data_IF_979112208674
#
_entry.id   IF_979112208674
#
_cell.length_a   1.000
_cell.length_b   1.000
_cell.length_c   1.000
_cell.angle_alpha   90.00
_cell.angle_beta   90.00
_cell.angle_gamma   90.00
#
_symmetry.space_group_name_H-M   'P 1'
#
loop_
_entity.id
_entity.type
_entity.pdbx_description
1 polymer ?
#
# COMPACT_ATOMS: atom_id res chain seq x y z
N UNK A 1 -10.90 7.04 19.31
CA UNK A 1 -11.50 7.53 18.44
C UNK A 1 -11.03 8.33 17.50
N UNK A 2 -10.36 8.54 16.91
CA UNK A 2 -9.56 8.73 15.63
C UNK A 2 -9.17 8.00 14.41
N UNK A 3 -9.11 6.40 14.76
CA UNK A 3 -9.40 5.28 14.07
C UNK A 3 -10.82 5.37 13.59
N UNK A 4 -11.14 5.54 14.48
CA UNK A 4 -12.67 5.66 13.77
C UNK A 4 -13.27 6.46 12.99
N UNK A 5 -12.81 7.35 13.14
CA UNK A 5 -12.83 8.49 12.23
C UNK A 5 -12.45 8.13 10.81
N UNK A 6 -11.14 8.00 10.82
CA UNK A 6 -10.75 7.63 9.98
C UNK A 6 -11.10 6.03 9.00
N UNK A 7 -12.04 5.27 9.54
CA UNK A 7 -12.43 3.93 8.95
C UNK A 7 -13.87 4.40 8.47
N UNK A 8 -14.90 5.51 9.03
CA UNK A 8 -15.57 6.22 8.61
C UNK A 8 -15.02 6.62 7.58
N UNK A 9 -14.08 7.70 7.42
CA UNK A 9 -13.82 8.39 6.23
C UNK A 9 -13.42 7.12 4.51
N UNK A 10 -13.09 6.05 5.30
CA UNK A 10 -12.38 4.84 4.10
C UNK A 10 -13.73 4.31 3.81
N UNK A 11 -14.54 3.83 4.77
CA UNK A 11 -16.01 3.58 4.49
C UNK A 11 -16.68 4.52 3.07
N UNK A 12 -16.73 5.60 3.67
CA UNK A 12 -17.41 6.39 2.80
C UNK A 12 -16.83 6.57 1.11
N UNK A 13 -15.65 6.61 1.09
CA UNK A 13 -15.13 6.72 -0.30
C UNK A 13 -15.66 5.56 -0.84
N UNK A 14 -15.13 4.07 -0.25
CA UNK A 14 -15.19 3.14 -1.02
C UNK A 14 -17.05 2.91 -1.03
N UNK A 15 -17.89 3.34 -0.48
CA UNK A 15 -19.41 3.20 -0.64
C UNK A 15 -19.32 4.16 -1.70
N UNK A 16 -18.89 5.36 -2.09
CA UNK A 16 -19.59 6.45 -3.17
C UNK A 16 -18.50 5.57 -4.53
N UNK A 17 -17.09 5.03 -4.55
CA UNK A 17 -16.60 4.24 -5.58
C UNK A 17 -17.78 3.11 -6.35
N UNK A 18 -18.31 2.15 -5.31
CA UNK A 18 -19.24 1.17 -5.24
C UNK A 18 -20.65 1.74 -6.07
N UNK A 19 -20.89 2.80 -5.62
CA UNK A 19 -22.23 3.23 -5.92
C UNK A 19 -22.33 3.86 -7.68
N UNK A 20 -20.84 4.89 -7.90
CA UNK A 20 -20.58 5.34 -8.96
C UNK A 20 -20.23 3.68 -10.00
N UNK A 21 -19.73 2.60 -9.40
CA UNK A 21 -18.61 1.75 -9.98
C UNK A 21 -17.72 2.03 -10.76
N UNK A 22 -16.80 2.76 -9.63
CA UNK A 22 -15.44 3.00 -10.08
C UNK A 22 -14.50 2.47 -9.42
N UNK A 23 -13.43 2.16 -9.97
CA UNK A 23 -11.95 1.56 -9.47
C UNK A 23 -11.59 2.48 -8.56
N UNK A 24 -11.02 2.53 -7.24
CA UNK A 24 -10.70 2.65 -6.15
C UNK A 24 -9.40 2.81 -5.46
N UNK A 25 -7.77 3.17 -5.49
CA UNK A 25 -6.86 2.98 -4.69
C UNK A 25 -7.07 4.22 -3.76
N UNK A 26 -7.13 3.88 -2.39
CA UNK A 26 -6.60 4.55 -1.11
C UNK A 26 -5.18 4.58 -0.65
N UNK A 27 -4.39 5.34 -0.87
CA UNK A 27 -3.34 5.17 0.14
C UNK A 27 -3.73 5.85 1.52
N UNK A 28 -3.17 5.37 2.90
CA UNK A 28 -3.55 5.81 4.25
C UNK A 28 -1.64 5.94 4.46
N UNK A 29 -1.18 6.75 5.41
CA UNK A 29 -0.08 7.12 6.04
C UNK A 29 -0.81 7.46 7.12
N UNK A 30 0.09 7.24 8.16
CA UNK A 30 0.27 7.90 9.48
C UNK A 30 0.55 9.37 9.39
N UNK A 31 0.66 10.54 10.25
CA UNK A 31 1.07 11.81 10.38
C UNK A 31 2.57 11.79 10.86
N UNK A 32 2.62 10.91 11.66
CA UNK A 32 3.76 10.64 12.76
C UNK A 32 3.98 9.01 12.71
N UNK A 33 5.22 9.03 13.25
CA UNK A 33 5.72 7.59 13.65
C UNK A 33 4.92 6.75 14.56
N UNK A 34 4.96 5.53 14.06
CA UNK A 34 4.49 4.48 15.41
C UNK A 34 5.16 3.89 15.64
N UNK A 35 5.41 3.58 17.24
CA UNK A 35 6.12 2.53 17.52
C UNK A 35 5.43 1.92 18.72
N UNK A 36 6.17 0.22 18.50
CA UNK A 36 5.55 -0.23 19.53
C UNK A 36 6.14 -1.00 20.55
N UNK A 37 6.01 -1.26 21.85
CA UNK A 37 7.09 -1.59 22.80
C UNK A 37 7.20 -3.05 22.94
N UNK A 38 6.57 -3.49 21.75
CA UNK A 38 6.80 -4.92 22.04
C UNK A 38 5.50 -6.10 23.10
N UNK A 39 4.76 -5.32 23.24
CA UNK A 39 3.41 -5.64 24.69
C UNK A 39 2.26 -5.55 23.35
N UNK A 40 1.47 -6.92 23.94
CA UNK A 40 0.26 -7.32 23.30
C UNK A 40 -0.98 -6.77 23.92
N UNK A 41 -1.46 -6.48 23.47
CA UNK A 41 -3.04 -5.56 24.32
C UNK A 41 -4.03 -7.08 24.18
N UNK A 42 -3.89 -8.09 25.11
CA UNK A 42 -4.72 -8.90 25.56
C UNK A 42 -6.40 -9.15 26.16
N UNK A 43 -6.56 -7.39 26.17
CA UNK A 43 -8.16 -7.21 26.04
C UNK A 43 -9.26 -7.94 25.64
N UNK A 44 -9.99 -7.79 25.33
CA UNK A 44 -11.11 -7.92 24.23
C UNK A 44 -11.41 -7.13 23.42
N UNK A 45 -10.70 -5.96 23.50
CA UNK A 45 -10.72 -4.80 22.52
C UNK A 45 -9.40 -4.70 21.83
N UNK A 46 -8.25 -5.32 22.45
CA UNK A 46 -7.07 -5.34 21.87
C UNK A 46 -6.69 -6.74 20.90
N UNK A 47 -7.32 -7.88 21.31
CA UNK A 47 -7.59 -9.39 20.56
C UNK A 47 -6.21 -9.61 20.55
N UNK A 48 -4.88 -9.36 21.30
CA UNK A 48 -3.81 -9.77 21.13
C UNK A 48 -3.01 -9.16 20.47
N UNK A 49 -3.80 -7.79 19.41
CA UNK A 49 -2.65 -6.98 18.91
C UNK A 49 -1.89 -6.07 19.56
N UNK A 50 -0.61 -6.30 19.03
CA UNK A 50 0.86 -4.79 19.19
C UNK A 50 0.09 -3.52 19.44
N UNK A 51 0.52 -3.17 20.83
CA UNK A 51 0.23 -1.99 21.62
C UNK A 51 1.39 -1.19 20.90
N UNK A 52 0.73 0.23 20.23
CA UNK A 52 1.33 1.07 19.92
C UNK A 52 1.45 2.35 20.81
N UNK A 53 2.61 2.90 21.04
CA UNK A 53 2.73 3.63 22.47
C UNK A 53 3.26 4.78 21.66
N UNK A 54 4.09 5.80 21.23
CA UNK A 54 4.10 6.50 20.99
C UNK A 54 4.48 7.08 19.32
N UNK A 55 4.57 8.13 19.22
CA UNK A 55 4.77 9.29 18.08
C UNK A 55 6.49 8.84 18.30
N UNK A 56 6.87 8.84 16.98
CA UNK A 56 8.59 9.48 16.99
C UNK A 56 8.97 9.72 15.62
N UNK A 57 9.70 10.41 15.28
CA UNK A 57 9.86 11.43 14.08
C UNK A 57 10.77 9.97 12.78
N UNK A 58 10.92 8.91 13.42
CA UNK A 58 11.73 8.12 12.33
C UNK A 58 10.72 6.86 11.60
N UNK A 59 9.50 6.62 12.65
CA UNK A 59 8.70 5.38 11.58
C UNK A 59 7.59 6.05 11.22
N UNK A 60 7.00 5.44 10.23
CA UNK A 60 5.61 5.55 10.37
C UNK A 60 5.06 4.29 9.23
N UNK A 61 3.51 4.07 9.63
CA UNK A 61 2.90 3.21 9.51
C UNK A 61 2.44 3.22 8.45
N UNK A 62 1.87 2.48 7.12
CA UNK A 62 1.13 2.85 5.72
C UNK A 62 0.39 1.67 5.30
N UNK A 63 -0.74 1.82 4.37
CA UNK A 63 -0.77 0.96 3.21
C UNK A 63 -2.02 1.33 2.41
N UNK A 64 -2.31 0.96 1.32
CA UNK A 64 -3.29 1.01 0.34
C UNK A 64 -4.58 -0.01 0.67
N UNK A 65 -5.54 0.50 -0.19
CA UNK A 65 -6.99 -0.30 -0.18
C UNK A 65 -7.00 0.03 -1.75
N UNK A 66 -7.63 -1.08 -2.33
CA UNK A 66 -7.52 -1.43 -3.68
C UNK A 66 -9.30 -2.13 -4.17
N UNK A 67 -9.88 -1.43 -4.46
CA UNK A 67 -11.74 -1.43 -4.64
C UNK A 67 -11.40 -1.66 -6.06
N UNK A 68 -12.35 -3.05 -6.63
CA UNK A 68 -12.42 -3.15 -7.94
C UNK A 68 -13.83 -3.47 -7.90
N UNK A 69 -14.75 -2.54 -8.93
CA UNK A 69 -16.21 -2.70 -9.18
C UNK A 69 -16.39 -5.04 -9.41
N UNK A 70 -17.44 -4.90 -9.31
CA UNK A 70 -18.02 -6.12 -9.53
C UNK A 70 -17.81 -6.84 -11.22
N UNK A 71 -18.43 -5.62 -11.86
CA UNK A 71 -18.59 -4.86 -13.31
C UNK A 71 -17.48 -5.49 -13.86
N UNK A 72 -15.99 -4.89 -13.05
CA UNK A 72 -14.67 -5.19 -13.35
C UNK A 72 -14.13 -6.24 -13.04
N UNK A 73 -14.66 -7.45 -12.71
CA UNK A 73 -14.01 -8.30 -12.20
C UNK A 73 -14.19 -8.68 -10.86
N UNK A 74 -14.49 -7.49 -10.15
CA UNK A 74 -14.50 -7.91 -8.66
C UNK A 74 -13.06 -7.62 -7.55
N UNK A 75 -13.02 -8.45 -7.21
CA UNK A 75 -11.70 -8.48 -6.10
C UNK A 75 -10.79 -8.34 -6.62
N UNK A 76 -9.80 -7.73 -6.46
CA UNK A 76 -8.03 -7.77 -7.25
C UNK A 76 -7.98 -9.11 -6.73
N UNK A 77 -7.12 -9.57 -8.29
CA UNK A 77 -6.10 -10.28 -7.99
C UNK A 77 -4.79 -10.57 -7.57
N UNK A 78 -4.25 -11.16 -6.46
CA UNK A 78 -2.80 -10.82 -5.96
C UNK A 78 -1.55 -11.29 -6.79
N UNK A 79 -0.61 -10.57 -6.92
CA UNK A 79 0.65 -10.97 -7.34
C UNK A 79 1.19 -12.21 -6.89
N UNK A 80 1.77 -13.50 -7.52
CA UNK A 80 1.92 -14.09 -6.87
C UNK A 80 1.73 -15.52 -7.16
N UNK A 81 1.81 -16.83 -7.09
CA UNK A 81 1.05 -17.88 -7.19
C UNK A 81 1.18 -18.88 -6.15
N UNK A 82 1.85 -18.42 -4.90
CA UNK A 82 1.99 -19.03 -3.63
C UNK A 82 1.29 -17.80 -2.46
N UNK A 83 0.61 -18.48 -1.37
CA UNK A 83 0.80 -17.61 0.18
C UNK A 83 1.89 -16.67 0.13
N UNK A 84 3.12 -17.22 0.02
CA UNK A 84 4.06 -16.97 0.62
C UNK A 84 4.28 -15.35 -0.51
N UNK A 85 4.83 -16.12 -1.94
CA UNK A 85 4.84 -14.75 -2.69
C UNK A 85 3.79 -13.44 -2.67
N UNK A 86 2.54 -14.15 -2.62
CA UNK A 86 1.73 -13.16 -2.31
C UNK A 86 2.09 -11.72 -0.93
N UNK A 87 2.23 -12.62 0.28
CA UNK A 87 2.28 -11.82 1.68
C UNK A 87 4.17 -10.82 0.45
N UNK A 88 5.12 -11.42 0.14
CA UNK A 88 6.19 -10.17 -0.15
C UNK A 88 5.90 -9.78 -1.11
N UNK A 89 5.08 -9.84 -1.92
CA UNK A 89 4.45 -8.15 -3.17
C UNK A 89 3.78 -7.53 -2.46
N UNK A 90 3.12 -7.38 -1.28
CA UNK A 90 2.32 -6.88 -0.22
C UNK A 90 3.32 -5.78 0.40
N UNK A 91 4.41 -6.41 1.05
CA UNK A 91 5.37 -5.93 1.66
C UNK A 91 5.91 -4.76 1.74
N UNK A 92 5.77 -3.02 1.88
CA UNK A 92 6.33 -2.33 1.79
C UNK A 92 7.22 -2.27 2.73
N UNK A 93 7.30 -2.45 3.72
CA UNK A 93 8.52 -3.23 5.09
C UNK A 93 7.68 -3.84 6.49
N UNK A 94 8.25 -3.62 7.02
CA UNK A 94 7.87 -4.73 8.20
C UNK A 94 8.46 -4.38 9.48
N UNK A 95 8.07 -4.50 10.78
CA UNK A 95 8.65 -4.98 12.07
C UNK A 95 8.93 -5.96 12.82
N UNK A 96 9.80 -5.83 13.35
CA UNK A 96 10.16 -7.00 14.03
C UNK A 96 9.80 -6.86 15.12
N UNK A 97 9.97 -8.31 15.55
CA UNK A 97 9.46 -8.68 17.37
C UNK A 97 9.52 -8.19 18.17
N UNK A 98 10.29 -7.06 18.43
CA UNK A 98 10.76 -5.63 19.57
C UNK A 98 9.84 -4.56 19.19
N UNK A 99 8.84 -4.66 17.58
CA UNK A 99 8.12 -3.19 17.31
C UNK A 99 9.14 -2.28 16.79
N UNK A 100 9.88 -2.65 16.22
CA UNK A 100 11.27 -1.60 15.20
C UNK A 100 11.28 -1.81 13.77
N UNK A 101 10.94 -1.01 13.03
CA UNK A 101 11.01 -1.16 12.13
C UNK A 101 12.36 -2.15 11.68
N UNK A 102 12.24 -2.67 10.74
CA UNK A 102 12.94 -3.86 9.90
C UNK A 102 14.05 -2.66 8.58
N UNK A 103 14.87 -1.89 9.08
CA UNK A 103 15.07 -0.85 7.68
C UNK A 103 15.80 -1.08 6.60
N UNK A 104 16.47 -2.41 6.77
CA UNK A 104 16.87 -3.07 5.49
C UNK A 104 15.89 -4.22 4.73
N UNK A 105 14.72 -4.45 5.32
CA UNK A 105 13.68 -5.05 5.03
C UNK A 105 13.39 -5.59 3.27
N UNK A 106 13.06 -3.75 2.99
CA UNK A 106 13.00 -3.18 1.33
C UNK A 106 13.25 -2.03 1.67
N UNK A 107 13.68 -1.78 0.27
CA UNK A 107 14.42 -0.14 -0.23
C UNK A 107 13.55 0.60 0.11
N UNK A 108 12.22 0.64 0.42
CA UNK A 108 11.17 1.43 0.96
C UNK A 108 11.11 1.42 2.05
N UNK A 109 11.69 0.76 3.22
CA UNK A 109 11.47 0.90 4.86
C UNK A 109 12.30 1.78 5.60
N UNK A 110 13.16 2.45 5.03
CA UNK A 110 13.80 3.58 5.19
C UNK A 110 13.88 4.39 4.09
N UNK A 111 12.92 4.49 3.04
CA UNK A 111 13.33 5.63 2.09
C UNK A 111 11.95 5.78 2.02
N UNK A 112 11.42 7.12 1.99
CA UNK A 112 10.12 7.90 2.20
C UNK A 112 9.86 8.04 0.23
N UNK A 113 10.84 8.49 -0.33
CA UNK A 113 10.95 8.57 -2.06
C UNK A 113 10.78 7.49 -2.68
N UNK A 114 11.21 6.57 -2.37
CA UNK A 114 11.33 4.71 -2.71
C UNK A 114 10.18 4.44 -1.96
N UNK A 115 9.30 4.43 -1.36
CA UNK A 115 7.69 4.36 -1.06
C UNK A 115 7.41 5.52 -2.09
N UNK A 116 7.09 6.09 -2.02
CA UNK A 116 6.23 7.13 -2.60
C UNK A 116 6.33 6.44 -4.56
N UNK A 117 7.65 6.44 -4.49
CA UNK A 117 7.70 5.27 -6.32
C UNK A 117 6.66 4.29 -6.26
N UNK A 118 7.30 3.38 -4.91
CA UNK A 118 6.68 2.36 -5.16
C UNK A 118 5.30 2.03 -5.00
N UNK A 119 4.46 3.72 -4.33
CA UNK A 119 3.06 3.69 -4.56
C UNK A 119 2.58 4.10 -5.88
N UNK A 120 3.60 4.82 -6.03
CA UNK A 120 2.85 5.23 -7.74
C UNK A 120 2.93 3.98 -8.57
N UNK A 121 4.04 3.28 -8.49
CA UNK A 121 4.22 1.97 -9.46
C UNK A 121 2.96 1.24 -9.46
N UNK A 122 2.34 0.84 -8.12
CA UNK A 122 1.17 0.19 -8.02
C UNK A 122 -0.27 0.70 -8.47
N UNK A 123 -0.30 1.93 -8.27
CA UNK A 123 -1.32 2.57 -9.21
C UNK A 123 -1.12 2.00 -10.80
N UNK A 124 0.05 2.69 -10.98
CA UNK A 124 0.40 2.26 -12.62
C UNK A 124 -0.32 1.23 -12.96
N UNK A 125 0.40 0.14 -12.34
CA UNK A 125 0.43 -1.37 -12.34
C UNK A 125 -1.29 -1.83 -12.40
N UNK A 126 -1.83 -1.07 -11.86
CA UNK A 126 -3.28 -1.37 -11.50
C UNK A 126 -4.20 -1.04 -12.96
N UNK A 127 -3.36 0.07 -13.84
CA UNK A 127 -3.58 0.32 -14.77
C UNK A 127 -3.17 -0.36 -16.03
N UNK A 128 -2.17 -1.33 -15.87
CA UNK A 128 -1.27 -2.29 -17.13
C UNK A 128 -0.50 -0.78 -17.44
N UNK A 129 0.11 -0.04 -16.85
CA UNK A 129 1.07 0.90 -17.27
C UNK A 129 2.63 0.47 -16.66
N UNK A 130 2.99 -0.47 -16.73
CA UNK A 130 4.48 -0.56 -15.98
C UNK A 130 5.36 -0.09 -17.14
N UNK A 131 5.13 -0.43 -18.23
CA UNK A 131 6.22 0.45 -18.88
C UNK A 131 5.99 1.83 -19.01
N UNK A 132 5.01 2.37 -18.78
CA UNK A 132 5.05 4.12 -18.72
C UNK A 132 5.75 4.53 -17.26
N UNK A 133 5.82 3.98 -16.01
CA UNK A 133 6.08 4.14 -15.06
C UNK A 133 8.02 4.27 -15.81
N UNK A 134 8.42 3.56 -15.81
CA UNK A 134 9.81 3.33 -16.67
C UNK A 134 10.04 4.49 -17.58
N UNK A 135 9.12 4.97 -18.40
CA UNK A 135 8.90 5.99 -19.34
C UNK A 135 8.91 7.53 -18.61
N UNK A 136 8.11 7.45 -17.25
CA UNK A 136 8.02 8.77 -16.48
C UNK A 136 9.26 9.11 -16.07
N UNK A 137 9.79 7.90 -15.19
CA UNK A 137 11.32 8.33 -14.75
C UNK A 137 12.58 8.78 -15.94
N UNK A 138 12.57 8.28 -16.82
CA UNK A 138 13.50 8.35 -17.59
C UNK A 138 13.61 9.75 -18.49
N UNK A 139 12.56 9.72 -18.98
CA UNK A 139 12.18 10.47 -20.69
C UNK A 139 11.40 11.91 -20.12
N UNK A 140 10.47 11.43 -19.02
CA UNK A 140 9.77 13.27 -18.57
C UNK A 140 10.29 13.75 -17.15
N UNK A 141 10.53 12.96 -16.03
CA UNK A 141 11.39 13.18 -14.61
C UNK A 141 12.78 13.53 -14.59
N UNK A 142 13.52 12.85 -16.09
CA UNK A 142 14.99 12.89 -16.17
C UNK A 142 15.85 12.57 -15.31
N UNK A 143 15.27 11.26 -14.52
CA UNK A 143 15.70 11.17 -12.72
C UNK A 143 15.77 8.85 -13.37
N UNK A 144 16.13 8.49 -11.86
CA UNK A 144 15.94 7.21 -12.06
C UNK A 144 15.11 7.00 -10.36
N UNK A 145 14.40 6.40 -10.72
CA UNK A 145 13.15 5.97 -9.41
C UNK A 145 13.54 5.13 -8.46
N UNK A 146 14.62 4.58 -8.81
CA UNK A 146 15.50 3.82 -7.03
C UNK A 146 15.23 2.27 -7.18
N UNK A 147 13.93 2.22 -7.74
CA UNK A 147 13.68 0.44 -7.79
C UNK A 147 13.97 -0.46 -8.07
N UNK A 148 15.24 -0.25 -9.09
CA UNK A 148 15.86 -1.57 -9.68
C UNK A 148 14.91 -1.99 -10.70
N UNK A 149 15.42 -3.26 -11.36
CA UNK A 149 15.56 -3.56 -12.86
C UNK A 149 14.21 -4.81 -12.81
N UNK A 150 13.94 -5.10 -11.55
CA UNK A 150 13.05 -5.74 -11.18
C UNK A 150 11.49 -5.24 -10.72
N UNK A 151 10.67 -4.97 -11.19
CA UNK A 151 9.79 -3.99 -10.42
C UNK A 151 8.24 -4.55 -9.96
N UNK A 152 8.22 -5.62 -10.97
CA UNK A 152 7.44 -6.60 -10.34
C UNK A 152 7.45 -7.53 -9.48
N UNK A 153 8.36 -7.62 -8.37
CA UNK A 153 8.55 -7.99 -6.80
C UNK A 153 7.43 -6.77 -6.40
N UNK A 154 7.46 -5.61 -6.74
CA UNK A 154 6.74 -4.39 -5.78
C UNK A 154 5.37 -4.25 -5.94
N UNK A 155 4.62 -4.78 -6.79
CA UNK A 155 3.43 -5.11 -7.51
C UNK A 155 2.82 -5.99 -6.33
N UNK A 156 1.95 -5.46 -5.78
CA UNK A 156 0.78 -6.17 -4.88
C UNK A 156 -0.60 -6.74 -6.06
N UNK A 157 -1.01 -6.10 -6.72
CA UNK A 157 -1.56 -6.53 -7.47
C UNK A 157 -2.17 -6.98 -9.19
N UNK A 158 -2.75 -7.50 -9.42
CA UNK A 158 -2.41 -7.77 -11.33
C UNK A 158 -3.65 -7.04 -11.37
N UNK A 159 -3.07 -6.02 -12.95
CA UNK A 159 -4.14 -5.10 -13.12
C UNK A 159 -5.90 -5.16 -13.54
N UNK A 160 -6.58 -4.03 -13.10
CA UNK A 160 -8.06 -4.13 -13.09
C UNK A 160 -8.32 -3.51 -14.05
N UNK A 161 -7.73 -2.02 -14.93
CA UNK A 161 -8.09 -1.89 -16.10
C UNK A 161 -7.16 -1.64 -16.89
N UNK A 162 -7.17 -1.49 -17.97
CA UNK A 162 -6.72 -1.44 -19.44
C UNK A 162 -5.99 -0.37 -19.33
N UNK A 163 -5.30 0.55 -19.33
CA UNK A 163 -5.01 1.89 -19.81
C UNK A 163 -5.89 2.77 -19.48
N UNK A 164 -7.30 2.44 -19.47
CA UNK A 164 -8.15 3.63 -19.52
C UNK A 164 -9.43 3.21 -18.21
N UNK A 165 -9.49 4.49 -17.37
CA UNK A 165 -10.57 4.32 -16.13
C UNK A 165 -12.15 4.03 -17.19
N UNK A 166 -13.10 3.19 -17.13
CA UNK A 166 -13.89 3.28 -17.87
C UNK A 166 -15.03 4.81 -17.18
N UNK A 167 -15.05 5.29 -18.37
CA UNK A 167 -15.89 6.44 -18.04
C UNK A 167 -17.59 5.75 -17.80
N UNK A 168 -18.10 6.25 -16.74
CA UNK A 168 -19.54 5.67 -16.72
C UNK A 168 -20.60 6.36 -16.96
#
# INVERSE_FOLDING_TARGET
>A
MKDFRAGRCMVACLEYAARIGTPLMLYVFSDGSLSSNGVLDITDDGRGKGEWTSDNSSTAGSFFLVYNPPRLGGRPTLMGATLEQQLQHQQLGYMDAGGSVARAATPMANNVNLLVNTVLLNYMALHDQIGDFQNLYSNILRTNHGLGTDLERFIAFEPIVNGTVPVA
#
